data_IF_197367234440
#
_entry.id   IF_197367234440
#
_cell.length_a   1.000
_cell.length_b   1.000
_cell.length_c   1.000
_cell.angle_alpha   90.00
_cell.angle_beta   90.00
_cell.angle_gamma   90.00
#
_symmetry.space_group_name_H-M   'P 1'
#
loop_
_entity.id
_entity.type
_entity.pdbx_description
1 polymer ?
#
# COMPACT_ATOMS: atom_id res chain seq x y z
N UNK A 1 2.94 50.92 31.92
CA UNK A 1 2.14 49.50 31.87
C UNK A 1 1.96 49.48 30.56
N UNK A 2 2.75 48.92 29.45
CA UNK A 2 2.61 48.11 28.35
C UNK A 2 2.20 46.83 28.54
N UNK A 3 1.02 45.74 28.09
CA UNK A 3 1.15 44.75 28.02
C UNK A 3 2.21 43.63 27.36
N UNK A 4 2.88 42.94 28.02
CA UNK A 4 3.89 42.47 27.13
C UNK A 4 2.82 40.66 27.04
N UNK A 5 2.74 40.68 25.61
CA UNK A 5 2.09 39.55 24.81
C UNK A 5 2.88 38.81 24.61
N UNK A 6 2.56 37.14 25.31
CA UNK A 6 3.51 36.24 25.24
C UNK A 6 3.11 35.56 24.14
N UNK A 7 4.36 35.56 23.09
CA UNK A 7 3.50 34.39 21.55
C UNK A 7 4.17 32.96 22.02
N UNK A 8 2.97 32.09 22.40
CA UNK A 8 3.41 30.63 22.60
C UNK A 8 3.92 30.18 20.98
N UNK A 9 4.86 29.99 21.30
CA UNK A 9 5.82 29.50 19.61
C UNK A 9 5.53 28.18 19.72
N UNK A 10 3.67 28.07 18.94
CA UNK A 10 3.71 26.42 18.66
C UNK A 10 4.47 25.67 17.78
N UNK A 11 5.38 25.06 18.07
CA UNK A 11 6.67 24.36 17.17
C UNK A 11 6.02 22.82 16.67
N UNK A 12 5.15 23.57 15.26
CA UNK A 12 5.08 21.93 14.67
C UNK A 12 5.76 20.64 14.28
N UNK A 13 5.02 19.73 14.56
CA UNK A 13 6.20 18.45 14.38
C UNK A 13 7.29 18.83 13.35
N UNK A 14 8.19 18.09 13.43
CA UNK A 14 9.25 18.68 12.19
C UNK A 14 8.78 17.38 10.96
N UNK A 15 8.33 17.59 9.80
CA UNK A 15 8.00 16.57 9.35
C UNK A 15 9.98 15.68 9.35
N UNK A 16 10.06 14.30 9.53
CA UNK A 16 10.99 13.31 9.32
C UNK A 16 11.19 13.61 7.88
N UNK A 17 12.36 14.15 6.98
CA UNK A 17 12.63 14.28 5.43
C UNK A 17 12.42 12.36 5.49
N UNK A 18 11.45 11.95 4.04
CA UNK A 18 11.16 10.83 3.54
C UNK A 18 12.26 10.79 2.21
N UNK A 19 13.54 10.74 2.86
CA UNK A 19 14.66 10.16 1.56
C UNK A 19 14.34 9.60 0.46
N UNK A 20 13.33 8.54 0.67
CA UNK A 20 12.68 7.43 -0.31
C UNK A 20 12.06 8.34 -1.54
N UNK A 21 11.02 8.91 -1.02
CA UNK A 21 10.02 9.74 -2.16
C UNK A 21 10.79 10.91 -2.37
N UNK A 22 11.81 10.97 -1.60
CA UNK A 22 13.13 12.76 -2.52
C UNK A 22 13.86 12.40 -3.66
N UNK A 23 13.95 10.83 -3.42
CA UNK A 23 15.02 10.40 -4.39
C UNK A 23 14.04 9.50 -5.18
N UNK A 24 13.33 8.79 -4.89
CA UNK A 24 12.07 8.13 -6.32
C UNK A 24 11.58 8.81 -7.30
N UNK A 25 11.08 10.31 -6.42
CA UNK A 25 10.14 10.86 -7.54
C UNK A 25 10.97 11.47 -8.54
N UNK A 26 12.01 11.79 -8.15
CA UNK A 26 13.36 12.63 -9.51
C UNK A 26 13.78 10.92 -10.35
N UNK A 27 13.41 9.88 -9.99
CA UNK A 27 13.61 8.45 -11.20
C UNK A 27 12.52 8.35 -12.22
N UNK A 28 12.49 8.06 -13.27
CA UNK A 28 12.09 7.77 -14.19
C UNK A 28 11.18 6.22 -14.10
N UNK A 29 10.35 5.90 -15.19
CA UNK A 29 10.04 4.44 -15.17
C UNK A 29 9.36 3.93 -14.13
N UNK A 30 9.90 2.68 -13.96
CA UNK A 30 9.58 1.75 -12.93
C UNK A 30 9.74 2.02 -11.20
N UNK A 31 10.77 3.16 -10.99
CA UNK A 31 11.24 3.25 -10.34
C UNK A 31 10.64 4.73 -9.38
N UNK A 32 10.13 5.71 -10.62
CA UNK A 32 9.45 7.21 -10.28
C UNK A 32 8.01 7.14 -10.01
N UNK A 33 7.25 5.83 -10.95
CA UNK A 33 6.22 6.02 -11.03
C UNK A 33 5.16 5.56 -9.50
N UNK A 34 5.91 4.58 -9.07
CA UNK A 34 5.26 4.31 -7.52
C UNK A 34 5.37 5.90 -6.28
N UNK A 35 5.98 6.58 -6.57
CA UNK A 35 6.49 7.76 -6.12
C UNK A 35 5.46 8.74 -6.23
N UNK A 36 5.15 8.77 -7.55
CA UNK A 36 4.36 10.10 -7.90
C UNK A 36 2.91 9.27 -7.42
N UNK A 37 2.71 8.00 -7.61
CA UNK A 37 0.69 7.76 -7.32
C UNK A 37 1.10 7.70 -6.05
N UNK A 38 2.23 8.03 -4.92
CA UNK A 38 1.73 7.58 -3.41
C UNK A 38 1.48 8.87 -2.91
N UNK A 39 1.27 10.11 -3.19
CA UNK A 39 1.07 11.43 -3.35
C UNK A 39 -0.52 11.21 -2.93
N UNK A 40 -1.59 10.21 -3.20
CA UNK A 40 -2.54 9.63 -3.02
C UNK A 40 -3.00 8.73 -1.69
N UNK A 41 -2.22 8.48 -1.82
CA UNK A 41 -2.17 6.68 -1.14
C UNK A 41 -2.66 7.21 0.27
N UNK A 42 -3.93 6.38 0.78
CA UNK A 42 -4.24 6.60 2.08
C UNK A 42 -3.58 6.35 2.88
N UNK A 43 -2.61 5.28 3.16
CA UNK A 43 -1.54 5.07 4.25
C UNK A 43 0.08 6.13 4.32
N UNK A 44 -0.27 6.58 2.94
CA UNK A 44 1.04 8.41 3.44
C UNK A 44 -0.09 9.06 4.01
N UNK A 45 -1.52 9.04 3.95
CA UNK A 45 -2.21 10.17 4.47
C UNK A 45 -2.77 10.07 6.12
N UNK A 46 -2.44 8.41 6.56
CA UNK A 46 -2.33 7.83 7.91
C UNK A 46 -0.54 8.15 8.36
N UNK A 47 0.02 8.71 7.87
CA UNK A 47 1.65 8.67 8.22
C UNK A 47 2.40 7.44 7.95
N UNK A 48 2.15 6.48 7.48
CA UNK A 48 2.60 5.20 6.69
C UNK A 48 3.13 5.95 5.83
N UNK A 49 4.98 5.99 5.40
CA UNK A 49 6.31 6.26 4.43
C UNK A 49 6.47 4.82 4.09
N UNK A 50 7.21 5.21 2.81
CA UNK A 50 7.77 3.92 1.92
C UNK A 50 8.25 2.87 2.60
N UNK A 51 8.46 3.22 3.60
CA UNK A 51 9.86 2.03 4.71
C UNK A 51 8.54 1.08 5.37
N UNK A 52 7.54 1.56 5.41
CA UNK A 52 6.38 0.54 6.38
C UNK A 52 6.72 -0.64 5.53
N UNK A 53 6.32 -0.23 4.39
CA UNK A 53 5.91 -1.74 3.14
C UNK A 53 6.97 -2.19 2.90
N UNK A 54 7.42 -1.46 2.45
CA UNK A 54 9.62 -1.81 1.74
C UNK A 54 10.39 -1.88 2.61
N UNK A 55 10.10 -1.79 4.11
CA UNK A 55 11.74 -1.19 4.62
C UNK A 55 12.31 -0.58 4.46
N UNK A 56 14.06 -0.79 5.08
CA UNK A 56 15.23 0.28 5.06
C UNK A 56 15.26 1.43 6.01
N UNK A 57 16.07 2.34 5.24
CA UNK A 57 16.17 3.58 6.27
C UNK A 57 16.08 4.84 5.98
N UNK A 58 14.72 5.32 6.12
CA UNK A 58 14.31 6.47 4.92
C UNK A 58 14.82 7.50 5.45
N UNK A 59 15.49 7.46 6.42
CA UNK A 59 16.37 8.80 7.09
C UNK A 59 17.97 9.17 6.37
N UNK A 60 18.25 8.18 5.66
CA UNK A 60 19.49 8.36 5.38
C UNK A 60 19.43 8.56 3.29
N UNK A 61 20.20 9.53 3.26
CA UNK A 61 19.88 9.91 1.60
C UNK A 61 20.97 8.90 0.90
N UNK A 62 22.04 8.06 1.58
CA UNK A 62 22.89 6.97 0.73
C UNK A 62 21.97 5.55 0.30
N UNK A 63 21.76 5.18 -0.82
CA UNK A 63 20.76 4.24 -1.10
C UNK A 63 21.63 2.92 -0.61
N UNK A 64 23.11 2.60 -0.75
CA UNK A 64 23.72 1.17 0.29
C UNK A 64 23.24 1.24 1.97
N UNK A 65 22.47 2.47 2.54
CA UNK A 65 22.58 2.47 3.39
C UNK A 65 20.77 2.18 3.94
N UNK A 66 20.09 3.01 2.94
CA UNK A 66 18.43 3.54 2.77
C UNK A 66 18.01 1.85 2.25
N UNK A 67 18.70 1.40 0.99
CA UNK A 67 18.11 0.19 0.78
C UNK A 67 18.93 -1.17 1.11
N UNK A 68 19.64 -1.12 2.19
CA UNK A 68 20.05 -2.18 2.76
C UNK A 68 19.20 -3.32 3.35
N UNK A 69 19.87 -4.62 3.25
CA UNK A 69 19.09 -5.66 3.69
C UNK A 69 19.55 -5.36 5.25
N UNK A 70 20.41 -5.64 6.05
CA UNK A 70 20.81 -4.79 7.40
C UNK A 70 19.71 -3.38 7.82
N UNK A 71 19.37 -2.81 7.29
CA UNK A 71 18.19 -1.81 7.42
C UNK A 71 16.50 -2.63 7.06
N UNK A 72 16.65 -3.69 6.80
CA UNK A 72 15.19 -5.08 6.70
C UNK A 72 14.87 -4.28 5.49
N UNK A 73 15.06 -3.51 4.56
CA UNK A 73 14.64 -3.36 3.04
C UNK A 73 14.32 -4.64 2.10
N UNK A 74 13.03 -4.65 1.67
CA UNK A 74 12.58 -5.32 1.08
C UNK A 74 12.42 -5.76 -0.13
N UNK A 75 12.60 -4.22 -1.14
CA UNK A 75 12.62 -4.34 -2.24
C UNK A 75 11.04 -4.40 -2.71
N UNK A 76 11.08 -4.61 -3.60
CA UNK A 76 9.51 -5.21 -4.62
C UNK A 76 9.40 -6.59 -4.09
N UNK A 77 7.82 -6.52 -2.95
CA UNK A 77 7.43 -7.49 -2.58
C UNK A 77 6.96 -8.05 -3.84
N UNK A 78 7.59 -9.63 -3.85
CA UNK A 78 7.07 -10.86 -4.42
C UNK A 78 5.52 -10.49 -4.36
N UNK A 79 4.73 -11.18 -5.47
CA UNK A 79 3.28 -11.39 -5.57
C UNK A 79 2.85 -12.46 -4.69
N UNK A 80 3.62 -13.82 -4.40
CA UNK A 80 3.32 -14.39 -3.44
C UNK A 80 2.92 -13.78 -2.13
N UNK A 81 3.75 -12.99 -1.44
CA UNK A 81 3.74 -12.17 -0.30
C UNK A 81 2.95 -10.91 0.06
N UNK A 82 2.56 -10.57 -1.26
CA UNK A 82 1.29 -9.29 -1.04
C UNK A 82 0.10 -9.56 0.16
N UNK A 83 -0.35 -10.70 0.13
CA UNK A 83 -1.65 -10.41 0.63
C UNK A 83 -0.92 -10.48 2.48
N UNK A 84 0.33 -11.19 2.56
CA UNK A 84 0.83 -11.03 3.73
C UNK A 84 1.46 -9.62 4.30
N UNK A 85 2.08 -8.83 3.24
CA UNK A 85 2.31 -7.50 3.29
C UNK A 85 1.11 -6.23 3.83
N UNK A 86 -0.10 -6.55 3.88
CA UNK A 86 -1.01 -6.02 3.92
C UNK A 86 -1.83 -6.49 5.09
N UNK A 87 -1.48 -7.84 5.85
CA UNK A 87 -2.15 -8.00 6.62
C UNK A 87 -0.81 -7.88 7.88
N UNK A 88 -0.20 -7.62 7.66
CA UNK A 88 0.69 -6.63 8.80
C UNK A 88 0.38 -5.85 9.54
N UNK A 89 -0.50 -5.19 8.89
CA UNK A 89 -1.25 -3.97 9.54
C UNK A 89 -3.34 -4.51 9.33
N UNK A 90 -3.82 -4.27 8.46
CA UNK A 90 -5.12 -4.94 8.11
C UNK A 90 -5.34 -6.64 8.68
N UNK A 91 -4.91 -6.97 9.75
CA UNK A 91 -5.12 -8.29 9.88
C UNK A 91 -4.99 -7.50 11.68
N UNK A 92 -4.73 -6.73 12.27
CA UNK A 92 -4.52 -6.04 13.43
C UNK A 92 -5.46 -4.95 13.69
N UNK A 93 -6.56 -5.56 14.70
CA UNK A 93 -7.65 -4.73 15.43
C UNK A 93 -6.97 -3.56 15.85
N UNK A 94 -6.10 -3.85 17.23
CA UNK A 94 -5.58 -2.77 17.90
C UNK A 94 -5.22 -1.83 16.84
N UNK A 95 -4.43 -2.16 15.87
CA UNK A 95 -4.12 -1.07 14.74
C UNK A 95 -4.74 -0.19 14.02
N UNK A 96 -5.69 -0.97 12.92
CA UNK A 96 -6.70 -0.32 12.64
C UNK A 96 -7.60 0.05 12.74
N UNK A 97 -8.14 0.05 13.95
CA UNK A 97 -9.25 0.31 15.07
C UNK A 97 -9.03 2.04 15.61
N UNK A 98 -7.46 2.26 15.81
CA UNK A 98 -7.16 3.61 16.19
C UNK A 98 -7.62 4.52 14.52
N UNK A 99 -7.55 4.11 13.82
CA UNK A 99 -8.24 4.84 12.31
C UNK A 99 -9.53 4.72 12.28
N UNK A 100 -9.95 3.38 12.02
CA UNK A 100 -11.61 3.07 11.94
C UNK A 100 -11.65 1.90 12.43
N UNK A 101 -12.83 2.72 13.21
CA UNK A 101 -13.14 1.54 14.99
C UNK A 101 -14.13 0.18 14.57
N UNK A 102 -15.12 0.77 13.35
CA UNK A 102 -15.46 -0.34 12.29
C UNK A 102 -15.41 -1.06 11.90
N UNK A 103 -13.49 -1.26 11.83
CA UNK A 103 -13.32 -1.69 10.16
C UNK A 103 -12.96 -3.26 10.29
N UNK A 104 -13.45 -3.90 9.36
CA UNK A 104 -13.05 -5.57 9.65
C UNK A 104 -11.32 -5.70 9.70
N UNK A 105 -11.07 -6.96 10.01
CA UNK A 105 -9.65 -6.76 9.93
C UNK A 105 -9.06 -8.60 9.49
N UNK A 106 -10.59 -9.30 9.14
CA UNK A 106 -10.64 -10.82 8.78
C UNK A 106 -10.26 -10.76 7.71
N UNK A 107 -10.06 -9.68 6.52
CA UNK A 107 -10.02 -9.95 5.13
C UNK A 107 -8.63 -10.76 4.42
N UNK A 108 -7.45 -11.23 5.44
CA UNK A 108 -6.42 -12.00 4.97
C UNK A 108 -6.87 -13.34 4.71
N UNK A 109 -7.84 -13.78 5.84
CA UNK A 109 -8.95 -14.84 6.05
C UNK A 109 -9.73 -15.01 5.22
N UNK A 110 -10.42 -14.02 5.05
CA UNK A 110 -11.43 -14.39 3.67
C UNK A 110 -10.84 -14.59 2.21
N UNK A 111 -9.73 -13.61 2.25
CA UNK A 111 -8.93 -13.85 0.83
C UNK A 111 -8.43 -15.34 0.92
N UNK A 112 -7.93 -15.96 1.39
CA UNK A 112 -7.73 -17.57 1.62
C UNK A 112 -8.12 -18.69 1.25
N UNK A 113 -9.58 -18.35 1.92
CA UNK A 113 -10.71 -19.22 1.16
C UNK A 113 -11.27 -18.87 -0.29
N UNK A 114 -10.78 -17.62 -0.59
CA UNK A 114 -11.22 -17.52 -2.04
C UNK A 114 -10.87 -18.09 -2.85
N UNK A 115 -11.39 -18.28 -4.39
CA UNK A 115 -10.64 -19.02 -5.36
C UNK A 115 -8.88 -18.24 -5.78
N UNK A 116 -9.33 -16.73 -5.83
CA UNK A 116 -8.11 -16.46 -5.94
C UNK A 116 -6.93 -16.79 -4.69
N UNK A 117 -6.99 -17.21 -3.35
CA UNK A 117 -6.17 -17.03 -2.28
C UNK A 117 -5.82 -18.46 -2.66
N UNK A 118 -6.60 -19.40 -3.01
CA UNK A 118 -6.94 -20.60 -3.23
C UNK A 118 -5.26 -21.03 -3.75
N UNK A 119 -5.29 -20.64 -5.61
CA UNK A 119 -4.47 -20.86 -6.30
C UNK A 119 -3.45 -19.99 -6.13
N UNK A 120 -3.30 -19.23 -5.80
CA UNK A 120 -2.16 -18.44 -5.18
C UNK A 120 -1.16 -19.30 -4.02
N UNK A 121 -1.87 -19.68 -3.58
CA UNK A 121 -1.37 -20.81 -2.68
C UNK A 121 -0.36 -21.95 -3.23
N UNK A 122 -1.24 -22.53 -4.32
CA UNK A 122 -1.03 -23.27 -5.24
C UNK A 122 0.02 -23.02 -6.52
N UNK A 123 0.69 -21.99 -6.10
CA UNK A 123 1.49 -21.23 -6.89
C UNK A 123 1.39 -20.67 -8.46
N UNK A 124 -0.24 -20.34 -8.40
CA UNK A 124 -0.76 -19.50 -9.47
C UNK A 124 -0.06 -18.23 -9.43
N UNK A 125 0.77 -17.75 -9.78
CA UNK A 125 1.36 -16.25 -9.64
C UNK A 125 0.58 -15.08 -10.61
N UNK A 126 -0.04 -15.85 -11.26
CA UNK A 126 -0.90 -14.98 -12.21
C UNK A 126 -2.60 -14.68 -11.90
N UNK A 127 -3.21 -15.62 -10.79
CA UNK A 127 -4.13 -15.27 -10.14
C UNK A 127 -3.52 -13.19 -9.42
N UNK A 128 -5.44 -12.88 -8.49
CA UNK A 128 -5.26 -11.60 -8.66
C UNK A 128 -4.99 -11.68 -6.88
N UNK A 129 -4.25 -10.53 -6.44
CA UNK A 129 -3.96 -10.38 -5.03
C UNK A 129 -4.26 -9.50 -4.62
N UNK A 130 -4.13 -8.65 -3.07
CA UNK A 130 -4.86 -7.50 -3.06
C UNK A 130 -4.26 -5.95 -3.72
N UNK A 131 -3.01 -6.15 -4.25
CA UNK A 131 -2.74 -5.19 -4.96
C UNK A 131 -3.44 -5.39 -6.22
N UNK A 132 -4.11 -5.94 -7.08
CA UNK A 132 -4.43 -6.49 -8.57
C UNK A 132 -5.61 -5.91 -8.44
N UNK A 133 -6.66 -5.54 -7.03
CA UNK A 133 -7.91 -4.85 -7.38
C UNK A 133 -7.79 -3.45 -6.55
N UNK A 134 -6.86 -3.23 -5.55
CA UNK A 134 -6.78 -2.27 -4.61
C UNK A 134 -5.37 -1.15 -5.05
N UNK A 135 -5.10 -1.64 -5.92
CA UNK A 135 -3.52 -1.32 -6.68
C UNK A 135 -2.24 -1.46 -5.46
N UNK A 136 -1.23 -1.31 -5.91
CA UNK A 136 0.35 -1.57 -4.83
C UNK A 136 0.28 -0.32 -4.56
N UNK A 137 -0.15 0.87 -4.67
CA UNK A 137 0.32 2.09 -4.40
C UNK A 137 -0.47 3.35 -5.31
N UNK A 138 -0.94 4.30 -4.03
CA UNK A 138 -2.07 5.18 -4.76
C UNK A 138 -3.19 4.74 -4.39
N UNK A 139 -3.21 3.96 -3.66
CA UNK A 139 -4.71 3.22 -2.37
C UNK A 139 -5.09 3.99 -2.25
N UNK A 140 -6.50 4.04 -2.30
CA UNK A 140 -7.75 4.73 -1.92
C UNK A 140 -9.07 4.17 -1.40
N UNK A 141 -9.56 4.93 -0.52
CA UNK A 141 -10.51 4.30 0.48
C UNK A 141 -11.77 3.91 -0.08
N UNK A 142 -12.22 2.60 -0.32
CA UNK A 142 -13.05 1.80 -0.84
C UNK A 142 -14.72 2.71 -1.43
N UNK A 143 -14.69 3.96 -0.45
CA UNK A 143 -15.58 4.98 -0.33
C UNK A 143 -15.43 6.42 -1.76
N UNK A 144 -14.00 6.11 -2.26
CA UNK A 144 -13.71 7.14 -2.94
C UNK A 144 -14.02 6.35 -4.77
N UNK A 145 -14.38 7.66 -4.72
CA UNK A 145 -15.18 7.26 -6.42
C UNK A 145 -14.05 6.72 -7.66
N UNK A 146 -12.99 7.43 -7.37
CA UNK A 146 -11.83 7.08 -8.26
C UNK A 146 -11.10 5.44 -7.42
N UNK A 147 -11.38 4.76 -6.54
CA UNK A 147 -10.91 3.56 -5.95
C UNK A 147 -11.50 2.77 -7.24
N UNK A 148 -10.85 1.97 -7.50
CA UNK A 148 -10.71 0.86 -8.47
C UNK A 148 -11.60 0.01 -7.69
N UNK A 149 -11.76 -0.59 -6.04
CA UNK A 149 -12.74 -0.99 -5.23
C UNK A 149 -14.09 -0.21 -5.20
N UNK A 150 -14.39 0.89 -5.53
CA UNK A 150 -15.57 1.96 -4.91
C UNK A 150 -16.89 0.74 -5.91
N UNK A 151 -17.83 0.77 -5.46
CA UNK A 151 -19.09 -0.43 -5.75
C UNK A 151 -19.16 -0.29 -7.11
N UNK A 152 -19.33 1.22 -7.81
CA UNK A 152 -19.57 1.61 -8.97
C UNK A 152 -18.73 1.09 -9.85
N UNK A 153 -17.48 0.56 -9.13
CA UNK A 153 -16.31 0.67 -10.61
C UNK A 153 -15.78 -0.76 -10.65
N UNK A 154 -16.24 -1.80 -9.65
CA UNK A 154 -16.26 -3.41 -9.24
C UNK A 154 -16.68 -3.97 -10.57
N UNK A 155 -17.01 -3.60 -11.98
CA UNK A 155 -17.43 -4.40 -12.80
C UNK A 155 -16.18 -4.13 -13.62
N UNK A 156 -15.72 -3.09 -13.62
CA UNK A 156 -14.21 -2.53 -14.25
C UNK A 156 -13.17 -3.07 -14.04
N UNK A 157 -12.97 -3.24 -12.51
CA UNK A 157 -12.00 -3.64 -11.48
C UNK A 157 -11.94 -5.08 -12.31
N UNK A 158 -13.03 -6.10 -11.99
CA UNK A 158 -12.77 -7.79 -12.54
C UNK A 158 -12.70 -7.87 -13.70
N UNK A 159 -13.50 -6.82 -14.71
CA UNK A 159 -13.37 -7.02 -16.02
C UNK A 159 -11.55 -7.03 -16.50
N UNK A 160 -10.96 -6.22 -15.78
CA UNK A 160 -9.33 -6.22 -16.17
C UNK A 160 -8.78 -7.05 -16.17
N UNK A 161 -9.23 -8.82 -15.50
CA UNK A 161 -9.15 -10.10 -15.56
C UNK A 161 -9.80 -10.50 -16.61
N UNK A 162 -10.90 -10.60 -15.98
CA UNK A 162 -11.86 -11.52 -16.61
C UNK A 162 -12.58 -11.45 -18.03
N UNK A 163 -12.25 -10.32 -18.69
CA UNK A 163 -12.96 -10.38 -20.18
C UNK A 163 -11.68 -10.38 -20.97
N UNK A 164 -10.27 -10.89 -20.67
CA UNK A 164 -9.24 -11.72 -21.42
C UNK A 164 -9.00 -13.22 -21.33
N UNK A 165 -10.00 -13.76 -22.65
CA UNK A 165 -9.75 -15.28 -22.61
C UNK A 165 -8.76 -15.75 -22.33
N UNK A 166 -7.45 -15.03 -22.94
CA UNK A 166 -5.97 -15.83 -22.67
C UNK A 166 -5.69 -15.59 -21.43
N UNK A 167 -5.60 -14.61 -21.36
CA UNK A 167 -5.63 -14.13 -19.54
C UNK A 167 -6.05 -15.10 -18.58
N UNK A 168 -7.31 -15.77 -18.77
CA UNK A 168 -8.25 -16.44 -18.37
C UNK A 168 -7.96 -17.89 -18.81
N UNK A 169 -7.23 -18.28 -19.73
CA UNK A 169 -7.08 -20.18 -19.89
C UNK A 169 -6.67 -19.95 -19.03
N UNK A 170 -6.54 -21.72 -18.43
CA UNK A 170 -6.46 -22.28 -17.62
C UNK A 170 -7.16 -21.95 -16.30
N UNK A 171 -7.68 -20.68 -16.32
CA UNK A 171 -7.90 -19.84 -14.97
C UNK A 171 -9.51 -20.04 -14.79
N UNK A 172 -9.71 -20.43 -15.72
CA UNK A 172 -12.09 -20.22 -15.75
C UNK A 172 -11.62 -21.25 -14.31
N UNK A 173 -13.29 -20.63 -14.13
CA UNK A 173 -13.76 -21.08 -12.36
C UNK A 173 -14.46 -22.68 -13.00
N UNK A 174 -13.97 -23.52 -12.01
CA UNK A 174 -14.50 -24.62 -12.87
C UNK A 174 -15.88 -24.41 -11.57
#
# INVERSE_FOLDING_TARGET
MKPLLMLLVITAPAWTKDTCLECHAALEGRLGKPAEQFKDDIHAHRGFGCAACHGGDPTSADPKISMSPSRGFRGVIPRRQVPEMCARCHSDAALIHRFKPQERVDQLAQYRTSVHGKRLAQGDLGVATCADCHHAHGIREVRDALSPVHPLRLPETCAACHADPERMKGRAAG
#
